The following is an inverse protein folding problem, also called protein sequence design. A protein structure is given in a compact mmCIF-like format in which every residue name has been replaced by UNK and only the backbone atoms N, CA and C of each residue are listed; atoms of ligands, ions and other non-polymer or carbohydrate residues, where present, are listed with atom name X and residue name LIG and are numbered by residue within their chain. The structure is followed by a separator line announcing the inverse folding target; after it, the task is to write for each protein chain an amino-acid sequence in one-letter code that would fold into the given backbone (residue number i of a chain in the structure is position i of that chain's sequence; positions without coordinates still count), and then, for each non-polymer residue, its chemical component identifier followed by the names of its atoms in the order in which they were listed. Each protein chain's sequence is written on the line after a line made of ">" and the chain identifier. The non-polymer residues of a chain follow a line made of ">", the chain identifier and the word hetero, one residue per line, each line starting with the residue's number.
data_IF_995664482403
#
_entry.id   IF_995664482403
#
_cell.length_a   1.000
_cell.length_b   1.000
_cell.length_c   1.000
_cell.angle_alpha   90.00
_cell.angle_beta   90.00
_cell.angle_gamma   90.00
#
_symmetry.space_group_name_H-M   'P 1'
#
loop_
_entity.id
_entity.type
_entity.pdbx_description
1 polymer ?
#
# COMPACT_ATOMS: atom_id res chain seq x y z
N UNK A 1 -33.49 -29.24 5.99
CA UNK A 1 -32.97 -27.93 6.10
C UNK A 1 -31.80 -27.44 5.27
N UNK A 2 -31.18 -26.78 4.49
CA UNK A 2 -31.00 -26.41 3.33
C UNK A 2 -29.13 -27.23 3.54
N UNK A 3 -28.29 -27.96 2.93
CA UNK A 3 -26.70 -27.89 2.22
C UNK A 3 -26.82 -27.12 1.75
N UNK A 4 -26.14 -26.05 2.80
CA UNK A 4 -24.72 -25.27 2.32
C UNK A 4 -23.92 -25.91 1.40
N UNK A 5 -23.73 -26.08 -0.21
CA UNK A 5 -22.71 -26.54 -0.74
C UNK A 5 -21.27 -25.45 -0.34
N UNK A 6 -20.53 -25.71 -0.02
CA UNK A 6 -19.18 -25.32 0.48
C UNK A 6 -18.57 -25.31 -1.21
N UNK A 7 -18.79 -24.12 -2.07
CA UNK A 7 -18.20 -23.82 -2.93
C UNK A 7 -16.61 -23.74 -2.50
N UNK A 8 -15.59 -24.99 -2.25
CA UNK A 8 -14.84 -24.69 -2.14
C UNK A 8 -13.67 -24.35 -3.88
N UNK A 9 -13.80 -22.71 -3.52
CA UNK A 9 -13.04 -22.19 -4.35
C UNK A 9 -11.66 -22.52 -4.38
N UNK A 10 -10.89 -23.52 -5.22
CA UNK A 10 -9.12 -23.78 -5.88
C UNK A 10 -9.18 -22.62 -5.97
N UNK A 11 -8.64 -21.36 -5.01
CA UNK A 11 -7.39 -20.41 -5.08
C UNK A 11 -6.72 -20.82 -4.45
N UNK A 12 -5.47 -20.48 -5.37
CA UNK A 12 -4.37 -20.76 -4.31
C UNK A 12 -4.04 -19.17 -3.39
N UNK A 13 -4.94 -19.41 -2.48
CA UNK A 13 -4.22 -18.45 -1.40
C UNK A 13 -3.05 -18.11 -1.01
N UNK A 14 -2.45 -16.82 -0.91
CA UNK A 14 -1.11 -16.25 -0.39
C UNK A 14 -1.60 -15.43 0.41
N UNK A 15 -0.89 -15.72 1.63
CA UNK A 15 -0.60 -14.91 2.86
C UNK A 15 0.56 -15.12 3.80
N UNK A 16 0.79 -14.11 4.65
CA UNK A 16 1.38 -14.37 5.83
C UNK A 16 1.05 -13.54 7.02
N UNK A 17 1.14 -14.17 8.10
CA UNK A 17 0.28 -13.08 9.16
C UNK A 17 1.79 -12.61 9.17
N UNK A 18 1.73 -11.44 9.56
CA UNK A 18 2.97 -10.45 9.59
C UNK A 18 2.57 -9.28 11.06
N UNK A 19 3.15 -9.10 11.76
CA UNK A 19 3.07 -7.72 12.48
C UNK A 19 3.92 -6.80 12.43
N UNK A 20 2.84 -6.11 11.92
CA UNK A 20 3.17 -4.41 11.17
C UNK A 20 3.48 -3.20 12.60
N UNK A 21 4.51 -3.11 12.95
CA UNK A 21 4.45 -2.03 14.12
C UNK A 21 3.68 -0.83 13.74
N UNK A 22 3.30 -0.34 14.84
CA UNK A 22 2.21 0.98 14.89
C UNK A 22 3.02 1.98 14.48
N UNK A 23 3.94 2.33 13.49
CA UNK A 23 4.38 3.80 13.31
C UNK A 23 3.59 3.60 11.41
N UNK A 24 3.27 4.88 11.53
CA UNK A 24 2.82 5.35 9.74
C UNK A 24 3.41 5.05 8.88
N UNK A 25 4.66 5.10 8.71
CA UNK A 25 5.82 4.93 7.78
C UNK A 25 5.91 3.73 7.60
N UNK A 26 5.51 2.54 8.69
CA UNK A 26 5.72 1.34 8.59
C UNK A 26 4.36 0.47 8.03
N UNK A 27 3.47 1.16 8.09
CA UNK A 27 2.14 0.86 7.78
C UNK A 27 2.04 1.30 6.14
N UNK A 28 2.37 1.93 5.64
CA UNK A 28 2.93 2.23 4.17
C UNK A 28 3.62 1.48 3.60
N UNK A 29 4.86 1.47 4.05
CA UNK A 29 5.95 0.32 3.53
C UNK A 29 4.93 -0.80 3.52
N UNK A 30 4.16 -1.34 4.32
CA UNK A 30 3.89 -2.44 4.19
C UNK A 30 2.21 -2.52 2.83
N UNK A 31 2.23 -1.21 2.62
CA UNK A 31 0.60 -1.23 1.78
C UNK A 31 1.93 -1.54 0.51
N UNK A 32 3.11 -0.71 0.48
CA UNK A 32 4.22 -0.85 -0.94
C UNK A 32 4.47 -1.78 -1.50
N UNK A 33 4.44 -2.74 -0.02
CA UNK A 33 4.96 -4.32 0.06
C UNK A 33 3.96 -5.20 -0.49
N UNK A 34 2.59 -4.75 0.16
CA UNK A 34 1.34 -5.60 -0.75
C UNK A 34 1.44 -5.07 -2.77
N UNK A 35 1.34 -4.03 -2.83
CA UNK A 35 1.25 -3.55 -4.24
C UNK A 35 2.19 -4.55 -4.71
N UNK A 36 3.79 -4.41 -4.32
CA UNK A 36 4.76 -4.78 -4.74
C UNK A 36 5.10 -6.53 -5.23
N UNK A 37 4.32 -7.12 -4.51
CA UNK A 37 3.63 -8.66 -4.35
C UNK A 37 2.44 -9.01 -5.62
N UNK A 38 1.87 -8.01 -5.45
CA UNK A 38 0.82 -8.08 -6.60
C UNK A 38 0.91 -7.74 -8.16
N UNK A 39 1.67 -6.43 -8.23
CA UNK A 39 2.54 -6.05 -9.42
C UNK A 39 4.34 -6.93 -9.65
N UNK A 40 4.48 -6.77 -10.93
CA UNK A 40 5.74 -7.23 -10.73
C UNK A 40 6.82 -5.75 -11.19
N UNK A 41 7.48 -5.42 -9.72
CA UNK A 41 8.62 -4.54 -9.94
C UNK A 41 9.64 -4.74 -9.51
N UNK A 42 10.60 -4.62 -10.60
CA UNK A 42 11.43 -5.21 -11.05
C UNK A 42 12.99 -4.11 -10.92
N UNK A 43 12.20 -3.28 -9.74
CA UNK A 43 13.25 -2.09 -9.66
C UNK A 43 13.80 -2.44 -7.89
N UNK A 44 15.46 -2.75 -7.81
CA UNK A 44 16.55 -2.90 -7.34
C UNK A 44 16.15 -1.81 -5.71
N UNK A 45 16.05 -0.74 -6.35
CA UNK A 45 15.63 0.75 -5.00
C UNK A 45 14.76 0.56 -3.97
N UNK A 46 13.08 -0.27 -4.86
CA UNK A 46 12.30 -0.45 -3.74
C UNK A 46 12.40 -1.32 -2.66
N UNK A 47 13.18 -2.34 -2.91
CA UNK A 47 13.28 -3.49 -2.01
C UNK A 47 13.98 -3.04 -0.82
N UNK A 48 14.49 -1.59 -0.38
CA UNK A 48 15.02 -1.26 0.55
C UNK A 48 13.51 -0.72 1.77
N UNK A 49 12.18 -0.12 0.33
CA UNK A 49 11.26 0.51 0.71
C UNK A 49 10.30 -0.37 1.36
N UNK A 50 10.74 -2.06 1.17
CA UNK A 50 9.34 -3.02 1.19
C UNK A 50 9.33 -3.52 2.92
N UNK A 51 10.84 -2.91 3.44
CA UNK A 51 11.52 -3.39 4.95
C UNK A 51 10.48 -2.79 5.78
N UNK A 52 9.90 -3.02 6.41
CA UNK A 52 8.71 -2.73 6.97
C UNK A 52 9.23 -2.92 8.85
N UNK A 53 9.85 -3.90 9.04
CA UNK A 53 10.73 -4.02 9.98
C UNK A 53 12.37 -2.80 10.31
N UNK A 54 12.97 -1.77 9.42
CA UNK A 54 13.92 -1.44 9.18
C UNK A 54 13.31 0.25 9.70
N UNK A 55 11.60 0.55 9.95
CA UNK A 55 11.44 1.45 9.63
C UNK A 55 12.08 2.61 10.67
N UNK A 56 12.86 2.11 11.64
CA UNK A 56 13.62 2.84 12.61
C UNK A 56 15.27 3.24 11.98
N UNK A 57 15.29 3.02 11.17
CA UNK A 57 17.03 3.31 10.35
C UNK A 57 16.46 4.31 9.20
N UNK A 58 15.24 4.75 8.90
CA UNK A 58 15.22 5.64 7.78
C UNK A 58 15.35 7.16 8.51
N UNK A 59 16.09 7.23 7.35
CA UNK A 59 16.07 9.10 7.28
C UNK A 59 14.71 9.82 6.67
N UNK A 60 14.78 11.22 7.38
CA UNK A 60 13.52 12.34 6.55
C UNK A 60 13.33 12.45 5.20
N UNK A 61 14.33 12.09 4.56
CA UNK A 61 14.03 12.20 2.85
C UNK A 61 13.65 10.74 2.75
N UNK A 62 14.21 10.04 3.25
CA UNK A 62 13.66 8.38 2.82
C UNK A 62 11.99 8.48 3.11
N UNK A 63 11.63 8.84 4.42
CA UNK A 63 9.99 8.72 4.87
C UNK A 63 9.06 10.16 3.59
N UNK A 64 9.68 10.77 3.23
CA UNK A 64 9.02 11.63 2.07
C UNK A 64 9.20 10.75 0.77
N UNK A 65 10.41 10.27 0.42
CA UNK A 65 10.08 9.36 -0.98
C UNK A 65 8.97 8.59 -0.84
N UNK A 66 9.24 7.54 0.34
CA UNK A 66 8.34 6.89 0.65
C UNK A 66 7.05 7.09 0.66
N UNK A 67 6.21 8.55 1.07
CA UNK A 67 5.39 8.93 0.72
C UNK A 67 4.82 9.48 -0.68
N UNK A 68 5.63 10.19 -1.08
CA UNK A 68 5.83 10.15 -2.84
C UNK A 68 5.58 9.20 -3.46
N UNK A 69 5.80 8.10 -3.20
CA UNK A 69 5.75 6.18 -3.72
C UNK A 69 4.41 6.09 -3.76
N UNK A 70 3.89 6.33 -1.93
CA UNK A 70 2.46 5.54 -2.08
C UNK A 70 1.75 6.41 -2.25
N UNK A 71 1.36 7.95 -2.72
CA UNK A 71 0.95 9.00 -3.54
C UNK A 71 0.63 8.22 -4.79
N UNK A 72 1.73 8.27 -5.26
CA UNK A 72 1.50 7.42 -6.71
C UNK A 72 1.14 6.11 -6.83
N UNK A 73 1.17 5.47 -6.14
CA UNK A 73 0.43 4.39 -5.87
C UNK A 73 -0.71 4.33 -5.12
N UNK A 74 -1.71 4.69 -5.27
CA UNK A 74 -2.42 5.67 -4.80
C UNK A 74 -3.36 4.15 -4.80
N UNK A 75 -4.24 3.77 -3.62
CA UNK A 75 -5.01 3.14 -3.91
C UNK A 75 -6.20 3.20 -4.84
N UNK A 76 -6.84 4.58 -5.71
CA UNK A 76 -7.51 4.52 -6.75
C UNK A 76 -6.94 4.59 -7.86
N UNK A 77 -5.76 4.36 -7.99
CA UNK A 77 -5.18 3.89 -9.42
C UNK A 77 -5.07 2.68 -9.55
N UNK A 78 -5.25 2.04 -8.75
CA UNK A 78 -4.65 0.29 -8.43
C UNK A 78 -6.27 -0.57 -8.29
N UNK A 79 -7.04 0.34 -7.48
CA UNK A 79 -8.56 -0.16 -7.49
C UNK A 79 -9.12 -0.47 -8.89
N UNK A 80 -9.67 -1.58 -8.77
CA UNK A 80 -10.50 -2.58 -9.57
C UNK A 80 -9.70 -2.95 -10.92
N UNK A 81 -8.38 -2.62 -10.98
CA UNK A 81 -7.13 -3.30 -11.73
C UNK A 81 -6.55 -4.33 -10.92
N UNK A 82 -5.69 -4.10 -9.48
CA UNK A 82 -4.86 -4.84 -8.92
C UNK A 82 -5.16 -4.82 -7.57
N UNK A 83 -6.29 -3.92 -7.19
CA UNK A 83 -7.32 -4.22 -5.65
C UNK A 83 -8.36 -4.14 -5.58
N UNK A 84 -9.07 -4.85 -4.98
CA UNK A 84 -10.26 -5.50 -5.18
C UNK A 84 -10.91 -5.36 -4.00
N UNK A 85 -12.22 -4.44 -3.83
CA UNK A 85 -12.69 -4.47 -2.46
C UNK A 85 -14.25 -5.37 -2.51
N UNK A 86 -13.36 -6.78 -2.19
CA UNK A 86 -14.33 -7.72 -2.31
C UNK A 86 -14.13 -8.37 -1.01
N UNK A 87 -15.08 -7.74 -0.17
CA UNK A 87 -15.28 -8.39 1.72
C UNK A 87 -15.42 -9.97 1.24
N UNK A 88 -16.50 -10.52 0.46
CA UNK A 88 -16.69 -12.40 0.43
C UNK A 88 -15.67 -13.04 -0.14
N UNK A 89 -14.44 -12.34 -0.77
CA UNK A 89 -13.11 -13.23 -0.56
C UNK A 89 -12.80 -12.93 0.64
N UNK A 90 -11.96 -11.74 1.35
CA UNK A 90 -11.48 -11.83 2.68
C UNK A 90 -12.14 -12.94 3.59
N UNK A 91 -12.69 -13.59 3.62
CA UNK A 91 -13.15 -14.27 4.54
C UNK A 91 -12.64 -13.97 6.12
N UNK A 92 -11.88 -14.72 6.94
CA UNK A 92 -10.61 -14.45 8.05
C UNK A 92 -10.32 -13.18 8.51
N UNK A 93 -9.76 -12.71 7.53
CA UNK A 93 -8.17 -11.71 6.68
C UNK A 93 -8.85 -10.40 6.70
N UNK A 94 -8.36 -9.69 6.87
CA UNK A 94 -8.24 -8.18 5.80
C UNK A 94 -7.93 -7.98 5.20
N UNK A 95 -7.15 -8.60 4.06
CA UNK A 95 -7.11 -8.46 2.96
C UNK A 95 -6.50 -10.26 2.76
N UNK A 96 -6.35 -9.95 1.33
CA UNK A 96 -5.83 -11.91 0.78
C UNK A 96 -5.42 -11.78 -0.48
N UNK A 97 -4.43 -12.51 -1.15
CA UNK A 97 -4.02 -12.48 -2.33
C UNK A 97 -4.54 -13.95 -3.10
N UNK A 98 -3.95 -13.82 -4.25
CA UNK A 98 -5.05 -14.73 -5.20
C UNK A 98 -3.94 -14.52 -6.39
N UNK A 99 -3.82 -15.55 -7.46
CA UNK A 99 -3.27 -15.50 -8.66
C UNK A 99 -4.51 -15.64 -9.28
N UNK A 100 -3.93 -14.90 -10.31
CA UNK A 100 -4.52 -14.14 -11.76
C UNK A 100 -5.64 -15.52 -12.53
N UNK A 101 -4.77 -16.29 -12.72
CA UNK A 101 -5.14 -17.91 -13.78
C UNK A 101 -6.87 -18.40 -12.96
N UNK A 102 -6.77 -17.94 -11.91
CA UNK A 102 -7.94 -18.72 -11.14
C UNK A 102 -8.86 -17.65 -11.12
N UNK A 103 -9.38 -16.37 -10.83
CA UNK A 103 -9.70 -15.18 -10.62
C UNK A 103 -10.59 -14.79 -11.65
N UNK A 104 -10.20 -15.36 -13.03
CA UNK A 104 -10.69 -14.88 -14.30
C UNK A 104 -12.29 -14.53 -14.82
N UNK A 105 -13.13 -15.30 -13.89
CA UNK A 105 -14.10 -15.71 -13.99
C UNK A 105 -15.14 -14.69 -13.09
N UNK A 106 -14.79 -13.99 -12.10
CA UNK A 106 -15.63 -13.14 -10.83
C UNK A 106 -14.97 -12.02 -10.92
N UNK A 107 -13.94 -11.56 -11.49
CA UNK A 107 -12.99 -10.24 -11.26
C UNK A 107 -12.37 -9.84 -12.78
N UNK A 108 -12.80 -8.42 -13.39
CA UNK A 108 -12.11 -8.09 -14.48
C UNK A 108 -10.82 -7.78 -14.37
N UNK A 109 -9.82 -9.11 -14.02
CA UNK A 109 -8.72 -8.45 -13.82
C UNK A 109 -7.39 -8.22 -14.89
N UNK A 110 -7.41 -7.10 -15.19
CA UNK A 110 -6.12 -6.85 -16.54
C UNK A 110 -4.76 -7.23 -16.08
N UNK A 111 -4.24 -7.73 -17.48
CA UNK A 111 -3.00 -8.86 -17.27
C UNK A 111 -1.86 -7.44 -17.28
N UNK A 112 -1.78 -6.20 -17.61
CA UNK A 112 -1.20 -5.14 -17.41
C UNK A 112 -1.59 -3.81 -17.17
N UNK A 113 -0.59 -2.93 -16.15
CA UNK A 113 -1.29 -1.16 -15.48
C UNK A 113 -0.36 -0.64 -16.30
N UNK A 114 -0.18 0.51 -16.63
CA UNK A 114 0.40 1.84 -16.86
C UNK A 114 0.59 2.42 -15.37
N UNK A 115 1.74 2.33 -14.35
CA UNK A 115 2.18 3.36 -13.24
C UNK A 115 3.50 3.82 -13.50
N UNK A 116 3.34 5.52 -13.50
CA UNK A 116 4.58 6.10 -13.61
C UNK A 116 4.98 5.81 -15.50
N UNK A 117 4.40 5.97 -15.84
CA UNK A 117 4.30 5.60 -17.28
C UNK A 117 4.70 4.74 -17.99
N UNK A 118 5.21 3.43 -17.44
CA UNK A 118 5.49 2.25 -17.53
C UNK A 118 4.64 1.11 -17.12
N UNK A 119 4.54 0.21 -18.49
CA UNK A 119 3.75 -0.59 -18.49
C UNK A 119 4.07 -1.96 -17.57
N UNK A 120 3.82 -2.58 -16.77
CA UNK A 120 3.80 -3.45 -15.46
C UNK A 120 2.66 -4.62 -15.42
N UNK A 121 3.33 -5.59 -15.85
CA UNK A 121 2.59 -7.17 -15.67
C UNK A 121 2.20 -7.50 -14.70
N UNK A 122 0.32 -7.57 -14.35
CA UNK A 122 0.03 -7.92 -12.81
C UNK A 122 0.47 -9.61 -12.66
N UNK A 123 0.94 -9.98 -11.57
CA UNK A 123 0.95 -11.29 -11.72
C UNK A 123 0.06 -12.05 -10.34
N UNK A 124 -0.73 -10.97 -9.73
CA UNK A 124 -1.56 -11.82 -8.44
C UNK A 124 -2.55 -10.43 -8.45
N UNK A 125 -3.73 -10.87 -7.70
CA UNK A 125 -4.68 -9.60 -7.32
C UNK A 125 -4.81 -9.57 -5.78
N UNK A 126 -4.90 -8.86 -5.25
CA UNK A 126 -5.54 -8.69 -3.96
C UNK A 126 -6.85 -8.15 -3.44
N UNK A 127 -7.41 -8.94 -3.06
CA UNK A 127 -8.63 -9.10 -1.89
C UNK A 127 -8.52 -7.72 -0.84
N UNK A 128 -9.73 -7.06 -0.30
CA UNK A 128 -9.44 -6.26 0.62
C UNK A 128 -10.95 -5.68 1.48
N UNK A 129 -10.88 -5.71 3.08
CA UNK A 129 -11.92 -5.19 3.23
C UNK A 129 -11.65 -3.84 3.41
N UNK A 130 -12.35 -2.83 3.53
CA UNK A 130 -12.27 -1.43 3.50
C UNK A 130 -11.36 -0.41 5.15
N UNK A 131 -11.58 -2.18 5.85
CA UNK A 131 -11.02 -1.67 7.25
C UNK A 131 -9.22 -2.04 7.00
N UNK A 132 -9.23 -2.72 6.29
CA UNK A 132 -7.34 -2.25 5.92
C UNK A 132 -6.68 -1.52 5.57
N UNK A 133 -7.66 -0.83 3.97
CA UNK A 133 -7.36 -0.11 3.55
C UNK A 133 -7.11 1.47 4.54
N UNK A 134 -8.61 1.67 5.51
CA UNK A 134 -8.16 3.07 6.04
C UNK A 134 -7.07 2.83 6.75
N UNK A 135 -6.93 1.35 7.63
CA UNK A 135 -5.72 1.37 8.54
C UNK A 135 -4.17 1.40 7.87
N UNK A 136 -4.10 0.95 7.00
CA UNK A 136 -2.70 0.54 6.35
C UNK A 136 -2.46 1.78 5.28
N UNK A 137 -3.50 2.69 4.51
CA UNK A 137 -3.19 3.14 3.82
C UNK A 137 -3.54 4.74 4.23
N UNK A 138 -5.06 5.13 4.25
CA UNK A 138 -5.75 6.19 4.29
C UNK A 138 -5.71 7.05 5.45
N UNK A 139 -5.49 6.49 6.88
CA UNK A 139 -5.05 6.66 7.90
C UNK A 139 -3.23 7.10 7.77
N UNK A 140 -2.74 6.66 7.87
CA UNK A 140 -1.41 6.66 7.62
C UNK A 140 -0.56 8.31 6.98
N UNK A 141 -1.30 7.79 5.64
CA UNK A 141 -1.12 8.73 4.74
C UNK A 141 -1.68 10.33 4.99
N UNK A 142 -2.72 10.52 6.03
CA UNK A 142 -3.24 11.62 6.15
C UNK A 142 -2.42 12.43 7.60
N UNK A 143 -1.94 10.83 8.26
CA UNK A 143 -1.28 11.29 9.29
C UNK A 143 0.44 11.89 8.66
N UNK A 144 0.70 11.61 8.12
CA UNK A 144 2.38 11.72 7.46
C UNK A 144 2.13 13.18 6.46
N UNK A 145 1.21 13.30 5.63
CA UNK A 145 0.55 14.50 5.39
C UNK A 145 0.56 15.49 6.32
N UNK A 146 0.10 15.44 7.86
CA UNK A 146 -0.63 16.43 8.37
C UNK A 146 1.05 16.53 8.82
N UNK A 147 1.81 15.36 9.52
CA UNK A 147 3.53 15.60 10.02
C UNK A 147 4.44 16.70 9.38
N UNK A 148 4.33 16.25 7.87
CA UNK A 148 4.94 17.15 6.86
C UNK A 148 4.87 18.37 6.51
N UNK A 149 3.59 18.67 6.55
CA UNK A 149 3.04 20.07 6.63
C UNK A 149 3.49 21.04 8.27
N UNK A 150 3.35 20.70 9.36
CA UNK A 150 3.61 20.75 9.83
C UNK A 150 5.27 21.07 10.63
N UNK A 151 6.23 20.44 9.52
CA UNK A 151 7.83 20.30 9.81
C UNK A 151 8.18 21.33 8.99
N UNK A 152 7.21 21.82 7.49
CA UNK A 152 7.30 22.86 6.70
C UNK A 152 7.53 23.89 6.85
N UNK A 153 6.02 24.03 7.91
CA UNK A 153 5.96 25.42 8.71
C UNK A 153 6.80 25.82 9.65
N UNK A 154 7.36 24.62 10.42
CA UNK A 154 7.83 24.95 11.68
C UNK A 154 9.46 25.81 10.69
N UNK A 155 9.93 25.27 9.69
CA UNK A 155 11.22 25.53 9.03
C UNK A 155 11.32 26.63 8.66
N UNK A 156 10.13 27.36 7.74
CA UNK A 156 9.59 28.65 7.37
C UNK A 156 9.23 29.47 8.25
N UNK A 157 8.67 29.25 9.72
CA UNK A 157 9.24 30.43 10.60
C UNK A 157 9.89 29.97 11.31
N UNK A 158 10.85 29.61 11.55
CA UNK A 158 12.48 29.14 11.92
C UNK A 158 13.22 30.08 11.03
N UNK A 159 13.38 30.10 9.79
CA UNK A 159 13.87 31.09 8.38
C UNK A 159 13.26 32.48 8.77
N UNK A 160 12.22 32.26 8.88
CA UNK A 160 11.19 34.06 9.25
C UNK A 160 12.23 34.79 10.22
N UNK A 161 12.17 33.56 11.49
CA UNK A 161 12.32 34.84 12.54
C UNK A 161 14.04 34.90 12.60
N UNK A 162 15.15 33.85 11.85
CA UNK A 162 16.26 34.32 11.84
C UNK A 162 16.77 35.73 10.99
N UNK A 163 15.73 35.65 10.07
CA UNK A 163 16.34 36.86 8.92
C UNK A 163 15.56 38.25 9.51
N UNK A 164 15.17 38.09 10.49
CA UNK A 164 14.43 39.71 10.96
C UNK A 164 15.17 40.30 12.48
N UNK A 165 16.59 39.45 12.54
CA UNK A 165 17.38 39.97 13.87
C UNK A 165 18.69 40.50 13.07
N UNK A 166 19.03 40.84 12.06
CA UNK A 166 19.74 41.51 11.67
C UNK A 166 19.27 42.64 10.80
N UNK A 167 19.41 43.82 11.55
CA UNK A 167 18.78 45.18 11.49
C UNK A 167 19.39 46.10 12.39
#
# INVERSE_FOLDING_TARGET
>A
MAAFGSTEYDFKKFGTTVNIPNADIAKIMYYLDCVCTVIEYNDNDIRRYRNYSNWRNMSDEEDRLIFLLAATLSPDELEDKVFFNAPALCQDSNNEFYEIGQVRRQLMVVQSIIIGGQSRQVKKIMAYKQVWMRAYYYEPMQRLANRFRAERQRQEALMRSTTCTIS
#
